data_IF_673896393798
#
_entry.id   IF_673896393798
#
_cell.length_a   1.000
_cell.length_b   1.000
_cell.length_c   1.000
_cell.angle_alpha   90.00
_cell.angle_beta   90.00
_cell.angle_gamma   90.00
#
_symmetry.space_group_name_H-M   'P 1'
#
loop_
_entity.id
_entity.type
_entity.pdbx_description
1 polymer ?
#
# COMPACT_ATOMS: atom_id res chain seq x y z
N UNK A 1 -16.32 -18.81 -5.14
CA UNK A 1 -15.06 -17.28 -5.39
C UNK A 1 -14.11 -17.02 -3.89
N UNK A 2 -15.35 -16.69 -3.09
CA UNK A 2 -14.81 -16.31 -1.91
C UNK A 2 -13.57 -17.33 -1.24
N UNK A 3 -13.60 -18.37 -1.25
CA UNK A 3 -12.23 -19.75 -0.62
C UNK A 3 -11.15 -19.03 -1.68
N UNK A 4 -11.16 -18.89 -2.54
CA UNK A 4 -9.90 -18.80 -3.76
C UNK A 4 -9.15 -17.54 -3.35
N UNK A 5 -9.80 -16.35 -2.68
CA UNK A 5 -9.23 -14.99 -2.13
C UNK A 5 -9.12 -15.23 -0.95
N UNK A 6 -9.24 -16.15 -0.39
CA UNK A 6 -9.27 -16.55 1.54
C UNK A 6 -8.01 -17.64 1.04
N UNK A 7 -7.62 -18.23 0.00
CA UNK A 7 -6.80 -18.95 0.13
C UNK A 7 -5.61 -18.03 0.02
N UNK A 8 -5.82 -17.23 -1.40
CA UNK A 8 -4.39 -16.81 -2.07
C UNK A 8 -3.80 -15.48 -0.46
N UNK A 9 -4.90 -15.27 0.00
CA UNK A 9 -4.40 -14.33 1.50
C UNK A 9 -3.88 -14.89 2.01
N UNK A 10 -4.28 -16.36 2.53
CA UNK A 10 -3.72 -16.93 3.90
C UNK A 10 -1.97 -17.30 3.33
N UNK A 11 -2.10 -18.12 1.86
CA UNK A 11 -0.57 -18.13 1.39
C UNK A 11 0.24 -16.66 1.49
N UNK A 12 -0.53 -15.45 1.12
CA UNK A 12 0.61 -14.49 1.04
C UNK A 12 1.05 -14.09 2.41
N UNK A 13 0.10 -13.98 3.39
CA UNK A 13 0.51 -13.96 4.86
C UNK A 13 1.09 -15.01 5.18
N UNK A 14 1.13 -16.43 4.97
CA UNK A 14 2.31 -17.50 5.43
C UNK A 14 3.68 -16.50 4.69
N UNK A 15 3.97 -16.44 3.79
CA UNK A 15 5.04 -16.32 2.87
C UNK A 15 5.30 -15.16 3.51
N UNK A 16 4.89 -14.08 3.66
CA UNK A 16 5.38 -12.84 4.83
C UNK A 16 5.65 -13.14 6.18
N UNK A 17 5.22 -13.93 6.49
CA UNK A 17 5.55 -14.08 7.83
C UNK A 17 7.04 -15.25 7.99
N UNK A 18 7.07 -16.22 7.38
CA UNK A 18 8.61 -16.88 6.61
C UNK A 18 9.29 -16.11 5.93
N UNK A 19 8.99 -14.92 5.54
CA UNK A 19 10.15 -14.02 5.12
C UNK A 19 11.17 -14.01 6.14
N UNK A 20 12.36 -14.03 6.36
CA UNK A 20 13.31 -13.46 7.58
C UNK A 20 13.82 -11.89 6.91
N UNK A 21 13.03 -11.29 6.62
CA UNK A 21 13.41 -10.03 5.92
C UNK A 21 13.02 -9.04 7.01
N UNK A 22 14.35 -8.86 7.94
CA UNK A 22 14.26 -7.25 8.80
C UNK A 22 13.99 -5.53 8.13
N UNK A 23 13.18 -5.38 7.93
CA UNK A 23 12.77 -4.28 6.92
C UNK A 23 13.61 -3.28 7.92
N UNK A 24 14.39 -2.69 7.54
CA UNK A 24 15.48 -1.74 8.31
C UNK A 24 14.79 -0.59 8.73
N UNK A 25 15.02 -0.04 9.75
CA UNK A 25 14.13 1.22 10.55
C UNK A 25 14.06 2.10 9.99
N UNK A 26 14.84 2.52 9.09
CA UNK A 26 14.59 3.70 8.14
C UNK A 26 13.74 3.72 7.27
N UNK A 27 13.45 2.28 6.69
CA UNK A 27 12.58 1.77 5.41
C UNK A 27 10.76 1.65 6.00
N UNK A 28 11.25 1.80 7.20
CA UNK A 28 9.60 0.84 7.78
C UNK A 28 8.72 2.41 7.44
N UNK A 29 9.17 3.42 7.90
CA UNK A 29 8.48 5.13 8.13
C UNK A 29 7.47 5.22 6.15
N UNK A 30 8.62 4.84 4.93
CA UNK A 30 8.23 4.45 3.81
C UNK A 30 6.97 3.46 3.39
N UNK A 31 7.32 2.26 4.43
CA UNK A 31 6.70 1.18 4.09
C UNK A 31 5.39 1.24 4.68
N UNK A 32 4.86 1.94 5.79
CA UNK A 32 4.06 2.01 6.46
C UNK A 32 3.24 3.29 5.81
N UNK A 33 3.71 4.62 4.48
CA UNK A 33 2.86 5.29 3.60
C UNK A 33 2.82 4.63 2.79
N UNK A 34 3.30 3.98 2.37
CA UNK A 34 2.91 2.96 0.98
C UNK A 34 1.83 2.07 1.15
N UNK A 35 1.86 1.41 2.34
CA UNK A 35 0.44 0.33 2.59
C UNK A 35 -0.52 1.50 2.72
N UNK A 36 -0.48 1.98 3.28
CA UNK A 36 -1.67 3.46 3.67
C UNK A 36 -2.33 3.62 2.30
N UNK A 37 -1.68 4.20 1.35
CA UNK A 37 -1.68 4.60 0.11
C UNK A 37 -2.43 3.71 -0.84
N UNK A 38 -1.56 2.28 -0.59
CA UNK A 38 -2.40 1.22 -1.61
C UNK A 38 -3.65 0.80 -1.03
N UNK A 39 -3.91 1.14 -0.18
CA UNK A 39 -5.14 0.82 0.72
C UNK A 39 -6.75 2.01 0.35
N UNK A 40 -5.81 2.96 -0.38
CA UNK A 40 -7.26 3.72 -0.93
C UNK A 40 -7.48 2.99 -2.47
N UNK A 41 -6.69 2.33 -3.59
CA UNK A 41 -6.91 1.68 -4.26
C UNK A 41 -7.46 0.40 -3.77
N UNK A 42 -6.98 -0.10 -2.60
CA UNK A 42 -8.01 -1.40 -2.38
C UNK A 42 -9.40 -1.38 -2.31
N UNK A 43 -10.16 -0.12 -1.09
CA UNK A 43 -11.27 0.41 -0.79
C UNK A 43 -11.91 0.69 -2.60
N UNK A 44 -11.42 1.42 -3.14
CA UNK A 44 -10.89 2.03 -4.75
C UNK A 44 -12.07 0.96 -5.36
N UNK A 45 -11.11 -0.49 -5.49
CA UNK A 45 -11.74 -1.71 -5.79
C UNK A 45 -12.67 -2.31 -5.37
N UNK A 46 -13.03 -2.06 -3.88
CA UNK A 46 -14.35 -2.94 -3.42
C UNK A 46 -15.20 -2.08 -3.78
N UNK A 47 -15.13 -0.84 -3.96
CA UNK A 47 -16.44 0.66 -4.28
C UNK A 47 -16.76 0.01 -5.92
N UNK A 48 -15.71 0.19 -6.84
CA UNK A 48 -15.75 -0.23 -7.82
C UNK A 48 -16.61 -1.26 -8.36
N UNK A 49 -15.84 -2.91 -7.10
CA UNK A 49 -16.87 -3.64 -7.36
C UNK A 49 -18.46 -3.58 -6.80
N UNK A 50 -18.80 -2.54 -5.92
CA UNK A 50 -20.13 -2.44 -5.69
C UNK A 50 -21.32 -1.80 -7.10
N UNK A 51 -20.38 -1.20 -7.58
CA UNK A 51 -20.80 -0.07 -8.66
C UNK A 51 -20.94 -1.39 -10.31
N UNK A 52 -20.64 -1.95 -10.19
CA UNK A 52 -20.35 -2.96 -11.59
C UNK A 52 -19.43 -2.16 -12.57
N UNK A 53 -18.79 -1.27 -11.94
CA UNK A 53 -17.37 -1.29 -13.21
C UNK A 53 -16.18 -1.23 -12.63
N UNK A 54 -15.98 -2.78 -11.72
CA UNK A 54 -14.94 -3.14 -11.74
C UNK A 54 -14.16 -3.08 -12.68
N UNK A 55 -12.58 -2.29 -12.68
CA UNK A 55 -11.31 -2.80 -13.98
C UNK A 55 -10.80 -3.48 -12.79
N UNK A 56 -9.94 -4.47 -12.93
CA UNK A 56 -8.47 -4.78 -12.42
C UNK A 56 -7.25 -4.80 -13.19
N UNK A 57 -6.99 -3.94 -14.38
CA UNK A 57 -6.17 -3.26 -14.46
C UNK A 57 -5.86 -2.19 -14.24
N UNK A 58 -7.07 -1.12 -13.73
CA UNK A 58 -7.48 0.27 -12.91
C UNK A 58 -6.84 -0.10 -11.46
N UNK A 59 -7.72 -1.20 -10.79
CA UNK A 59 -6.97 -1.64 -9.25
C UNK A 59 -5.70 -1.63 -8.88
N UNK A 60 -5.20 -2.54 -9.88
CA UNK A 60 -3.79 -2.82 -10.00
C UNK A 60 -2.85 -1.70 -10.18
N UNK A 61 -3.43 -0.81 -11.26
CA UNK A 61 -1.95 0.15 -11.56
C UNK A 61 -2.40 0.90 -10.68
N UNK A 62 -3.31 1.34 -9.95
CA UNK A 62 -3.68 2.23 -9.01
C UNK A 62 -3.27 1.75 -7.74
N UNK A 63 -3.09 0.21 -7.27
CA UNK A 63 -2.49 -0.03 -6.10
C UNK A 63 -1.09 0.18 -6.43
N UNK A 64 -0.33 -0.52 -7.46
CA UNK A 64 0.92 -0.31 -7.87
C UNK A 64 1.51 1.50 -7.58
N UNK A 65 0.84 2.40 -8.43
CA UNK A 65 1.26 3.44 -8.75
C UNK A 65 1.40 4.38 -7.38
N UNK A 66 0.00 4.25 -6.83
CA UNK A 66 -0.36 5.22 -5.45
C UNK A 66 0.86 4.77 -4.50
N UNK A 67 1.09 3.49 -3.88
CA UNK A 67 2.10 2.88 -3.50
C UNK A 67 3.73 3.92 -3.68
N UNK A 68 3.81 3.29 -4.79
CA UNK A 68 5.28 4.38 -4.89
C UNK A 68 5.29 5.69 -5.16
N UNK A 69 4.24 6.19 -5.77
CA UNK A 69 4.10 7.48 -5.63
C UNK A 69 4.29 8.15 -4.38
N UNK A 70 3.26 7.30 -3.40
CA UNK A 70 3.51 7.84 -1.69
C UNK A 70 4.85 7.62 -1.10
N UNK A 71 5.30 6.36 -1.18
CA UNK A 71 6.83 6.25 -1.02
C UNK A 71 7.64 6.99 -1.53
N UNK A 72 7.52 7.18 -2.98
CA UNK A 72 8.96 8.72 -3.56
C UNK A 72 8.71 9.80 -2.80
N UNK A 73 7.16 10.32 -2.43
CA UNK A 73 7.11 11.69 -2.11
C UNK A 73 7.43 11.48 -0.32
N UNK A 74 7.36 10.69 0.14
CA UNK A 74 8.07 10.34 1.49
C UNK A 74 9.25 10.59 1.59
N UNK A 75 9.58 9.88 0.21
CA UNK A 75 11.26 9.90 0.44
C UNK A 75 11.60 11.55 0.16
N UNK A 76 10.95 11.87 -0.50
CA UNK A 76 10.86 13.34 -1.25
C UNK A 76 11.41 14.44 0.15
N UNK A 77 10.02 14.41 0.88
CA UNK A 77 9.86 15.08 2.07
C UNK A 77 11.38 15.01 3.07
N UNK A 78 11.49 13.71 3.22
CA UNK A 78 12.41 13.26 3.88
C UNK A 78 13.98 14.19 3.87
N UNK A 79 14.00 14.06 2.54
CA UNK A 79 15.37 14.32 1.56
C UNK A 79 15.33 16.36 1.70
N UNK A 80 14.45 16.48 1.87
CA UNK A 80 13.89 18.51 1.99
C UNK A 80 13.98 18.72 3.92
N UNK A 81 14.20 18.31 4.31
CA UNK A 81 14.46 18.44 5.75
C UNK A 81 12.74 18.99 6.24
N UNK A 82 12.26 19.01 5.53
CA UNK A 82 10.67 18.99 5.94
C UNK A 82 10.19 17.32 6.75
N UNK A 83 10.38 17.22 8.57
CA UNK A 83 9.71 16.06 8.49
C UNK A 83 8.40 16.48 8.53
N UNK A 84 7.84 16.24 7.36
CA UNK A 84 6.10 16.00 7.29
C UNK A 84 5.49 15.40 8.20
N UNK A 85 5.63 14.54 9.03
CA UNK A 85 5.56 14.16 10.22
C UNK A 85 4.97 15.75 11.19
N UNK A 86 5.45 16.81 11.23
CA UNK A 86 5.37 17.92 11.62
C UNK A 86 4.36 18.97 11.12
N UNK A 87 4.47 18.90 9.48
CA UNK A 87 3.29 19.36 8.85
C UNK A 87 1.88 19.29 9.06
N UNK A 88 1.64 17.61 9.47
CA UNK A 88 0.64 17.35 9.64
C UNK A 88 -0.04 17.57 10.85
N UNK A 89 0.68 18.15 11.71
CA UNK A 89 0.67 18.78 13.21
C UNK A 89 -0.58 20.18 13.47
N UNK A 90 0.26 20.88 11.94
CA UNK A 90 -0.77 22.22 12.05
C UNK A 90 -1.92 22.59 10.85
#
# INVERSE_FOLDING_TARGET
MWIFVLFCFMIGMLLGLQMPFLVPAFLTKYLSIAILASLDSFFGGIRASLEETFDSLVLLTGFIANSLLAAGFAYIGDQLGVSLYTAAVF
#
